data_IF_111579500723
#
_entry.id   IF_111579500723
#
_cell.length_a   1.000
_cell.length_b   1.000
_cell.length_c   1.000
_cell.angle_alpha   90.00
_cell.angle_beta   90.00
_cell.angle_gamma   90.00
#
_symmetry.space_group_name_H-M   'P 1'
#
loop_
_entity.id
_entity.type
_entity.pdbx_description
1 polymer ?
#
# COMPACT_ATOMS: atom_id res chain seq x y z
N UNK A 1 25.05 48.88 -10.97
CA UNK A 1 25.49 47.53 -11.60
C UNK A 1 25.35 46.69 -10.84
N UNK A 2 24.03 45.53 -10.89
CA UNK A 2 22.85 44.99 -10.07
C UNK A 2 24.46 43.58 -9.47
N UNK A 3 24.56 43.29 -8.23
CA UNK A 3 24.96 42.19 -7.65
C UNK A 3 24.26 40.87 -7.61
N UNK A 4 24.60 40.14 -8.49
CA UNK A 4 24.39 38.63 -8.63
C UNK A 4 24.08 37.60 -7.70
N UNK A 5 23.28 37.66 -6.87
CA UNK A 5 23.31 36.83 -5.75
C UNK A 5 23.08 35.45 -6.36
N UNK A 6 23.90 34.43 -6.59
CA UNK A 6 23.58 33.05 -6.90
C UNK A 6 23.35 31.91 -5.59
N UNK A 7 21.91 32.09 -5.48
CA UNK A 7 21.27 30.77 -4.56
C UNK A 7 22.01 29.52 -4.98
N UNK A 8 22.65 28.97 -3.94
CA UNK A 8 22.64 27.47 -3.91
C UNK A 8 21.33 26.73 -3.49
N UNK A 9 20.80 26.33 -4.50
CA UNK A 9 19.90 25.30 -3.74
C UNK A 9 19.96 24.49 -3.61
N UNK A 10 20.44 23.50 -2.45
CA UNK A 10 20.64 22.54 -1.59
C UNK A 10 19.88 21.69 -2.48
N UNK A 11 20.06 20.24 -3.10
CA UNK A 11 19.08 19.17 -3.94
C UNK A 11 19.14 18.29 -2.98
N UNK A 12 17.86 19.04 -1.90
CA UNK A 12 17.72 17.75 -0.63
C UNK A 12 17.68 16.19 -1.18
N UNK A 13 18.50 15.49 -0.71
CA UNK A 13 18.55 14.33 -0.76
C UNK A 13 17.45 13.61 0.06
N UNK A 14 16.33 13.24 -0.73
CA UNK A 14 15.31 12.51 -0.15
C UNK A 14 16.02 10.95 -0.23
N UNK A 15 16.52 11.04 0.84
CA UNK A 15 16.94 8.76 0.58
C UNK A 15 15.65 8.31 0.08
N UNK A 16 15.71 7.31 -1.10
CA UNK A 16 15.05 6.30 -1.01
C UNK A 16 16.06 5.09 -0.34
N UNK A 17 15.39 5.21 0.62
CA UNK A 17 15.59 3.87 1.52
C UNK A 17 15.41 2.82 0.91
N UNK A 18 16.08 2.39 0.08
CA UNK A 18 16.13 1.07 -0.33
C UNK A 18 16.52 -0.07 0.89
N UNK A 19 15.17 -0.72 1.31
CA UNK A 19 15.85 -1.60 2.16
C UNK A 19 16.18 -2.90 1.45
N UNK A 20 17.32 -2.68 1.18
CA UNK A 20 18.18 -4.10 0.66
C UNK A 20 17.28 -5.40 1.06
N UNK A 21 16.36 -5.79 0.60
CA UNK A 21 15.99 -7.23 0.50
C UNK A 21 16.60 -7.99 -0.36
N UNK A 22 18.08 -9.11 -0.04
CA UNK A 22 18.68 -9.59 -0.56
C UNK A 22 17.76 -11.30 -0.44
N UNK A 23 17.53 -10.88 -2.13
CA UNK A 23 16.37 -12.47 -2.14
C UNK A 23 16.65 -12.50 -3.89
N UNK A 24 17.80 -12.90 -4.01
CA UNK A 24 17.84 -13.13 -5.49
C UNK A 24 17.22 -14.20 -6.02
N UNK A 25 15.95 -13.85 -6.62
CA UNK A 25 15.14 -14.63 -7.94
C UNK A 25 15.25 -14.12 -8.92
N UNK A 26 15.81 -14.59 -10.31
CA UNK A 26 15.50 -14.18 -11.44
C UNK A 26 14.32 -14.17 -12.03
N UNK A 27 13.93 -12.85 -12.40
CA UNK A 27 12.58 -12.99 -12.66
C UNK A 27 12.25 -13.54 -14.48
N UNK A 28 11.58 -14.86 -14.27
CA UNK A 28 11.14 -15.38 -14.68
C UNK A 28 10.16 -14.66 -15.77
N UNK A 29 9.76 -13.58 -16.85
CA UNK A 29 8.67 -13.03 -17.54
C UNK A 29 7.66 -13.67 -17.45
N UNK A 30 6.52 -13.94 -16.12
CA UNK A 30 5.24 -14.11 -16.39
C UNK A 30 4.19 -12.45 -16.92
N UNK A 31 4.27 -12.95 -17.75
CA UNK A 31 2.94 -12.01 -18.72
C UNK A 31 2.11 -11.87 -17.85
N UNK A 32 1.51 -10.97 -16.89
CA UNK A 32 0.60 -10.89 -15.72
C UNK A 32 -0.61 -11.08 -16.71
N UNK A 33 -1.37 -12.34 -16.01
CA UNK A 33 -2.67 -12.27 -16.60
C UNK A 33 -3.94 -11.41 -16.88
N UNK A 34 -4.86 -10.99 -17.31
CA UNK A 34 -5.55 -10.06 -17.70
C UNK A 34 -6.35 -10.29 -16.21
N UNK A 35 -6.29 -11.59 -15.71
CA UNK A 35 -7.29 -11.74 -14.08
C UNK A 35 -6.79 -11.71 -12.66
N UNK A 36 -5.53 -11.38 -13.03
CA UNK A 36 -4.83 -10.81 -11.74
C UNK A 36 -5.01 -9.71 -10.48
N UNK A 37 -5.60 -9.72 -9.49
CA UNK A 37 -6.30 -8.94 -8.66
C UNK A 37 -6.01 -7.56 -9.16
N UNK A 38 -4.86 -6.83 -9.05
CA UNK A 38 -4.43 -5.85 -9.50
C UNK A 38 -4.00 -5.39 -11.13
N UNK A 39 -4.60 -6.21 -12.14
CA UNK A 39 -3.97 -6.29 -13.29
C UNK A 39 -2.90 -6.11 -13.65
N UNK A 40 -2.22 -4.98 -14.33
CA UNK A 40 -0.84 -5.13 -15.16
C UNK A 40 -0.35 -3.70 -14.27
N UNK A 41 -1.01 -3.02 -13.68
CA UNK A 41 -0.23 -1.79 -12.85
C UNK A 41 0.89 -2.42 -11.89
N UNK A 42 1.08 -3.35 -11.27
CA UNK A 42 2.60 -3.97 -10.76
C UNK A 42 3.25 -3.84 -11.61
N UNK A 43 3.24 -4.38 -12.75
CA UNK A 43 4.30 -4.78 -13.59
C UNK A 43 4.88 -3.31 -14.17
N UNK A 44 4.17 -2.83 -14.42
CA UNK A 44 4.48 -1.49 -14.90
C UNK A 44 5.66 -0.70 -13.94
N UNK A 45 5.40 -0.89 -12.62
CA UNK A 45 6.53 0.00 -12.11
C UNK A 45 7.57 -1.33 -11.43
N UNK A 46 7.73 -2.53 -11.75
CA UNK A 46 8.82 -3.54 -11.77
C UNK A 46 9.51 -3.05 -12.87
N UNK A 47 8.99 -2.81 -14.28
CA UNK A 47 9.34 -2.48 -15.59
C UNK A 47 9.75 -1.14 -15.55
N UNK A 48 9.30 0.00 -14.64
CA UNK A 48 10.24 0.94 -14.88
C UNK A 48 11.30 0.86 -13.88
N UNK A 49 11.13 0.40 -12.31
CA UNK A 49 12.46 0.20 -11.66
C UNK A 49 13.74 -0.86 -12.28
N UNK A 50 13.23 -2.38 -13.13
CA UNK A 50 14.11 -2.65 -13.77
C UNK A 50 15.10 -1.61 -14.79
N UNK A 51 14.39 -0.68 -15.20
CA UNK A 51 15.11 -0.01 -16.42
C UNK A 51 15.85 1.42 -15.84
N UNK A 52 15.15 1.87 -14.47
CA UNK A 52 16.28 2.70 -14.10
C UNK A 52 17.53 2.30 -13.25
N UNK A 53 17.53 1.30 -12.65
CA UNK A 53 18.57 0.02 -12.90
C UNK A 53 19.72 0.06 -13.64
N UNK A 54 18.94 -0.30 -14.60
CA UNK A 54 19.63 -0.56 -16.21
C UNK A 54 20.51 1.10 -16.45
N UNK A 55 19.76 2.20 -16.47
CA UNK A 55 19.96 2.97 -16.77
C UNK A 55 21.29 3.60 -15.38
N UNK A 56 21.01 3.71 -14.56
CA UNK A 56 21.84 3.93 -13.33
C UNK A 56 23.51 3.17 -13.85
N UNK A 57 23.55 2.13 -14.24
CA UNK A 57 24.27 1.35 -14.15
C UNK A 57 24.92 1.72 -15.77
N UNK A 58 24.51 2.33 -16.62
CA UNK A 58 24.68 2.58 -17.92
C UNK A 58 25.52 4.26 -17.60
N UNK A 59 24.77 4.91 -16.61
CA UNK A 59 25.43 6.00 -16.10
C UNK A 59 26.53 6.31 -15.67
N UNK A 60 27.06 5.33 -14.85
CA UNK A 60 28.49 5.05 -14.56
C UNK A 60 29.26 5.52 -15.44
N UNK A 61 29.39 4.91 -16.76
CA UNK A 61 30.44 4.39 -17.40
C UNK A 61 30.77 5.78 -18.77
N UNK A 62 29.13 6.84 -18.69
CA UNK A 62 29.03 7.68 -19.70
C UNK A 62 29.88 9.02 -19.22
N UNK A 63 30.97 9.29 -20.03
CA UNK A 63 31.96 10.76 -19.01
C UNK A 63 31.53 11.83 -20.58
N UNK A 64 30.52 11.78 -21.23
CA UNK A 64 29.90 12.24 -22.28
C UNK A 64 29.10 13.18 -21.62
N UNK A 65 28.40 14.46 -21.20
CA UNK A 65 27.63 15.37 -20.83
C UNK A 65 26.68 15.39 -21.47
N UNK A 66 26.84 15.42 -23.00
CA UNK A 66 25.20 15.57 -23.83
C UNK A 66 24.95 14.00 -23.94
N UNK A 67 25.61 12.86 -23.91
CA UNK A 67 24.57 11.85 -23.89
C UNK A 67 24.36 11.44 -22.74
N UNK A 68 25.25 11.75 -21.39
CA UNK A 68 24.82 11.72 -20.45
C UNK A 68 23.18 12.18 -20.10
N UNK A 69 23.05 13.52 -20.35
CA UNK A 69 21.75 14.35 -20.11
C UNK A 69 20.31 13.57 -20.96
N UNK A 70 21.05 13.38 -22.43
CA UNK A 70 20.27 12.60 -23.53
C UNK A 70 19.68 11.77 -22.66
N UNK A 71 20.37 10.77 -21.79
CA UNK A 71 20.06 9.48 -21.30
C UNK A 71 19.09 9.37 -20.29
N UNK A 72 19.38 10.48 -19.51
CA UNK A 72 18.36 10.80 -18.23
C UNK A 72 16.58 10.98 -18.93
N UNK A 73 17.10 12.30 -19.87
CA UNK A 73 15.74 12.77 -20.60
C UNK A 73 14.48 11.78 -21.31
N UNK A 74 15.24 10.78 -21.70
CA UNK A 74 14.89 9.38 -22.35
C UNK A 74 14.38 8.62 -21.07
N UNK A 75 15.02 8.50 -20.28
CA UNK A 75 14.32 7.76 -19.16
C UNK A 75 12.85 8.68 -18.64
N UNK A 76 13.46 10.08 -18.19
CA UNK A 76 11.84 10.40 -17.91
C UNK A 76 10.84 10.39 -18.58
N UNK A 77 11.20 10.69 -19.86
CA UNK A 77 9.89 10.57 -21.16
C UNK A 77 9.00 9.10 -20.70
N UNK A 78 9.60 8.14 -20.74
CA UNK A 78 9.70 6.28 -20.65
C UNK A 78 8.54 6.56 -19.19
N UNK A 79 9.22 6.93 -18.17
CA UNK A 79 8.58 6.65 -16.70
C UNK A 79 7.30 7.74 -17.14
N UNK A 80 7.13 9.36 -17.36
CA UNK A 80 6.17 9.72 -17.23
C UNK A 80 4.88 8.86 -18.05
N UNK A 81 5.36 8.38 -19.34
CA UNK A 81 4.53 7.75 -20.28
C UNK A 81 3.90 6.58 -19.44
N UNK A 82 4.87 5.74 -18.47
CA UNK A 82 4.52 4.30 -18.12
C UNK A 82 3.74 4.79 -16.82
N UNK A 83 4.01 6.20 -15.78
CA UNK A 83 2.81 6.63 -15.00
C UNK A 83 1.88 6.93 -15.34
N UNK A 84 1.60 7.55 -16.79
CA UNK A 84 0.37 7.37 -17.19
C UNK A 84 -0.73 6.10 -17.31
N UNK A 85 0.13 5.15 -18.21
CA UNK A 85 -0.28 4.12 -18.24
C UNK A 85 -0.75 3.16 -17.16
N UNK A 86 -0.09 3.25 -15.59
CA UNK A 86 -0.44 2.64 -14.94
C UNK A 86 -1.64 3.66 -14.09
N UNK A 87 -2.08 4.63 -14.33
CA UNK A 87 -3.23 5.41 -13.93
C UNK A 87 -4.40 4.54 -14.41
N UNK A 88 -4.37 4.84 -16.21
CA UNK A 88 -5.48 4.34 -16.96
C UNK A 88 -5.74 2.70 -16.66
N UNK A 89 -4.99 1.59 -16.38
CA UNK A 89 -5.00 0.68 -15.74
C UNK A 89 -5.33 0.57 -14.17
N UNK A 90 -4.87 1.48 -13.71
CA UNK A 90 -5.06 1.71 -11.77
C UNK A 90 -7.24 1.98 -11.97
N UNK A 91 -7.48 2.77 -12.73
CA UNK A 91 -8.62 3.49 -12.82
C UNK A 91 -9.62 2.04 -13.30
N UNK A 92 -9.59 0.99 -14.10
CA UNK A 92 -10.05 -0.34 -14.60
C UNK A 92 -10.27 -0.91 -13.63
N UNK A 93 -9.06 -1.14 -12.51
CA UNK A 93 -9.09 -1.79 -10.87
C UNK A 93 -10.33 -1.43 -10.19
N UNK A 94 -10.79 -0.21 -10.54
CA UNK A 94 -12.50 0.23 -9.15
C UNK A 94 -13.67 -0.68 -9.67
N UNK A 95 -14.05 -1.30 -8.24
CA UNK A 95 -15.35 -1.80 -7.82
C UNK A 95 -14.46 -3.86 -7.86
N UNK A 96 -13.34 -4.13 -8.55
CA UNK A 96 -12.85 -5.19 -8.41
C UNK A 96 -12.94 -6.18 -6.81
N UNK A 97 -13.39 -6.67 -6.73
CA UNK A 97 -13.42 -7.45 -5.54
C UNK A 97 -12.16 -8.53 -5.06
N UNK A 98 -11.22 -8.24 -4.00
CA UNK A 98 -10.40 -8.51 -3.46
C UNK A 98 -10.25 -10.25 -2.39
N UNK A 99 -9.81 -11.05 -2.50
CA UNK A 99 -10.12 -12.27 -1.70
C UNK A 99 -9.23 -11.93 -0.14
N UNK A 100 -10.35 -11.73 0.99
CA UNK A 100 -9.89 -11.79 2.26
C UNK A 100 -10.13 -13.01 2.51
N UNK A 101 -9.28 -13.05 3.95
CA UNK A 101 -9.46 -14.43 4.74
C UNK A 101 -9.18 -14.49 5.70
N UNK A 102 -9.06 -14.64 6.83
CA UNK A 102 -9.07 -15.04 7.83
C UNK A 102 -9.97 -14.64 9.19
N UNK A 103 -10.92 -15.26 9.86
CA UNK A 103 -11.87 -14.62 10.56
C UNK A 103 -11.22 -15.43 11.84
N UNK A 104 -10.08 -14.03 12.59
CA UNK A 104 -9.54 -14.76 14.12
C UNK A 104 -9.88 -13.76 15.14
N UNK A 105 -10.96 -12.61 14.70
CA UNK A 105 -11.12 -11.36 15.38
C UNK A 105 -12.59 -11.92 16.03
N UNK A 106 -12.44 -11.72 17.48
CA UNK A 106 -14.02 -12.78 17.99
C UNK A 106 -14.98 -11.65 18.08
N UNK A 107 -14.82 -10.49 17.66
CA UNK A 107 -15.79 -9.31 17.99
C UNK A 107 -15.55 -8.50 16.65
N UNK A 108 -14.91 -8.94 15.70
CA UNK A 108 -15.20 -8.27 13.97
C UNK A 108 -15.07 -9.36 13.27
N UNK A 109 -16.00 -9.05 11.98
CA UNK A 109 -15.65 -9.98 10.96
C UNK A 109 -15.31 -9.19 9.67
N UNK A 110 -14.55 -9.49 8.74
CA UNK A 110 -14.31 -8.80 7.65
C UNK A 110 -15.65 -9.46 6.78
N UNK A 111 -16.21 -8.41 6.19
CA UNK A 111 -17.12 -9.29 5.03
C UNK A 111 -17.28 -9.23 3.42
N UNK A 112 -16.05 -7.80 3.27
CA UNK A 112 -15.75 -7.52 1.72
C UNK A 112 -14.51 -6.77 1.74
N UNK A 113 -13.73 -7.22 0.51
CA UNK A 113 -12.82 -6.23 -0.11
C UNK A 113 -12.75 -5.87 -1.49
N UNK A 114 -12.74 -4.36 -1.69
CA UNK A 114 -12.95 -4.23 -2.82
C UNK A 114 -11.78 -3.22 -3.09
N UNK A 115 -11.33 -2.95 -4.47
CA UNK A 115 -10.65 -1.63 -4.95
C UNK A 115 -11.31 -0.79 -4.87
N UNK A 116 -11.21 0.58 -4.31
CA UNK A 116 -12.32 1.51 -4.44
C UNK A 116 -11.68 3.04 -5.22
N UNK A 117 -9.79 3.06 -5.57
CA UNK A 117 -9.78 4.04 -5.77
C UNK A 117 -7.93 3.99 -6.44
N UNK A 118 -7.32 3.87 -7.14
CA UNK A 118 -6.56 4.41 -7.91
C UNK A 118 -5.59 5.70 -7.65
N UNK A 119 -4.81 5.74 -6.56
CA UNK A 119 -3.55 6.85 -6.18
C UNK A 119 -2.32 6.64 -7.36
N UNK A 120 -2.48 7.85 -8.42
CA UNK A 120 -1.46 8.07 -9.14
C UNK A 120 -0.27 9.00 -8.04
N UNK A 121 0.70 9.26 -8.18
CA UNK A 121 2.04 9.78 -8.20
C UNK A 121 2.78 10.39 -8.66
N UNK A 122 3.19 11.03 -8.62
CA UNK A 122 4.70 11.55 -9.99
C UNK A 122 5.68 10.90 -10.40
N UNK A 123 6.12 9.39 -9.58
CA UNK A 123 6.48 8.45 -9.07
C UNK A 123 5.85 7.47 -8.55
N UNK A 124 4.75 7.54 -7.73
CA UNK A 124 4.57 6.25 -6.49
C UNK A 124 2.58 5.75 -7.40
N UNK A 125 2.42 4.68 -7.52
CA UNK A 125 1.23 4.72 -7.94
C UNK A 125 0.53 3.10 -6.47
N UNK A 126 -0.59 3.59 -5.87
CA UNK A 126 -1.13 3.07 -4.65
C UNK A 126 -2.65 2.70 -4.95
N UNK A 127 -2.87 1.11 -5.43
CA UNK A 127 -4.52 0.64 -5.28
C UNK A 127 -4.50 0.69 -3.69
N UNK A 128 -5.89 1.54 -3.49
CA UNK A 128 -6.37 1.85 -2.46
C UNK A 128 -7.65 0.67 -2.42
N UNK A 129 -7.48 -0.33 -1.11
CA UNK A 129 -8.93 -1.60 -1.05
C UNK A 129 -9.47 -1.55 -0.07
N UNK A 130 -10.50 -0.72 -0.28
CA UNK A 130 -11.82 -0.99 1.02
C UNK A 130 -12.10 -1.92 1.66
N UNK A 131 -12.00 -2.44 2.58
CA UNK A 131 -12.55 -3.65 3.84
C UNK A 131 -13.45 -3.05 4.66
N UNK A 132 -14.47 -4.20 4.41
CA UNK A 132 -15.90 -3.87 4.77
C UNK A 132 -15.74 -4.60 5.88
N UNK A 133 -15.96 -3.92 7.78
CA UNK A 133 -15.85 -4.60 8.41
C UNK A 133 -16.74 -4.71 9.69
N UNK A 134 -17.62 -5.49 10.16
CA UNK A 134 -18.64 -5.43 11.07
C UNK A 134 -18.52 -5.99 12.37
N UNK A 135 -18.90 -5.18 13.33
CA UNK A 135 -19.03 -6.36 14.47
C UNK A 135 -19.80 -7.39 14.59
N UNK A 136 -19.31 -8.54 15.48
CA UNK A 136 -20.40 -9.55 15.48
C UNK A 136 -21.33 -9.38 16.39
N UNK A 137 -21.14 -8.78 18.14
CA UNK A 137 -21.73 -8.13 18.65
C UNK A 137 -21.85 -6.90 18.93
N UNK A 138 -23.11 -6.14 19.54
CA UNK A 138 -23.23 -4.60 19.99
C UNK A 138 -21.77 -4.31 20.65
N UNK A 139 -20.91 -3.21 20.11
CA UNK A 139 -20.13 -2.67 20.63
C UNK A 139 -19.90 -1.02 21.20
N UNK A 140 -19.86 -0.77 22.03
CA UNK A 140 -19.61 0.65 22.72
C UNK A 140 -18.38 1.18 22.25
N UNK A 141 -18.41 2.30 21.61
CA UNK A 141 -17.20 3.17 21.30
C UNK A 141 -16.18 3.92 22.01
N UNK A 142 -15.10 4.11 22.18
CA UNK A 142 -14.41 5.31 22.75
C UNK A 142 -13.74 6.10 21.90
N UNK A 143 -13.05 7.09 22.33
CA UNK A 143 -12.18 8.25 21.67
C UNK A 143 -10.65 6.96 21.60
N UNK A 144 -10.41 7.29 23.06
CA UNK A 144 -9.37 6.13 22.75
C UNK A 144 -9.06 4.98 24.07
N UNK A 145 -8.20 4.33 23.60
CA UNK A 145 -8.14 2.89 24.45
C UNK A 145 -7.87 3.29 26.21
N UNK A 146 -7.70 4.46 26.57
CA UNK A 146 -7.70 4.36 28.13
C UNK A 146 -9.21 4.97 28.90
N UNK A 147 -9.97 5.08 27.91
CA UNK A 147 -11.52 5.27 27.66
C UNK A 147 -12.03 3.99 28.07
N UNK A 148 -11.21 3.31 27.38
CA UNK A 148 -12.59 1.95 27.17
C UNK A 148 -12.96 0.98 28.74
N UNK A 149 -13.93 0.15 29.17
CA UNK A 149 -14.48 -0.66 29.64
C UNK A 149 -14.16 -1.71 28.98
N UNK A 150 -14.34 -2.40 29.95
CA UNK A 150 -14.28 -4.03 29.37
C UNK A 150 -15.27 -4.34 28.26
N UNK A 151 -14.63 -5.17 26.84
CA UNK A 151 -15.83 -5.24 25.75
C UNK A 151 -16.24 -4.15 25.09
N UNK A 152 -15.66 -2.87 25.44
CA UNK A 152 -15.65 -1.32 24.75
C UNK A 152 -14.08 -1.24 23.79
N UNK A 153 -14.55 -0.65 22.42
CA UNK A 153 -13.39 -0.63 21.37
C UNK A 153 -12.92 1.04 21.26
N UNK A 154 -11.95 1.42 21.41
CA UNK A 154 -11.18 2.69 20.90
C UNK A 154 -11.16 3.46 19.16
N UNK A 155 -11.79 3.97 18.95
CA UNK A 155 -11.83 4.39 17.75
C UNK A 155 -10.36 4.88 17.22
N UNK A 156 -9.42 5.31 17.85
CA UNK A 156 -8.19 5.74 17.24
C UNK A 156 -6.95 4.41 17.40
N UNK A 157 -7.40 3.60 18.15
CA UNK A 157 -6.55 2.71 18.46
C UNK A 157 -6.78 1.34 18.08
N UNK A 158 -8.19 0.70 18.15
CA UNK A 158 -8.61 -0.45 17.13
C UNK A 158 -7.63 -0.79 16.26
N UNK A 159 -6.57 -2.20 16.09
CA UNK A 159 -6.12 -2.71 14.95
C UNK A 159 -6.13 -3.97 14.40
N UNK A 160 -6.68 -4.35 13.36
CA UNK A 160 -6.82 -5.28 13.15
C UNK A 160 -5.77 -5.57 11.70
N UNK A 161 -4.73 -6.70 12.38
CA UNK A 161 -3.27 -6.84 11.66
C UNK A 161 -4.03 -7.62 10.29
N UNK A 162 -3.09 -7.71 8.84
CA UNK A 162 -3.47 -8.11 7.67
C UNK A 162 -1.89 -8.50 7.39
N UNK A 163 -1.66 -9.15 6.30
CA UNK A 163 -0.72 -9.85 5.44
C UNK A 163 -1.39 -9.66 4.23
N UNK A 164 -0.57 -8.72 3.04
CA UNK A 164 -0.63 -9.10 1.41
C UNK A 164 0.51 -10.47 1.20
N UNK A 165 -1.10 -11.25 0.61
CA UNK A 165 0.01 -12.60 0.23
C UNK A 165 0.00 -13.02 -1.20
N UNK A 166 0.86 -13.83 -1.61
CA UNK A 166 0.68 -14.24 -2.79
C UNK A 166 -0.34 -15.84 -2.91
N UNK A 167 -0.77 -16.25 -4.15
CA UNK A 167 -1.62 -17.51 -3.95
C UNK A 167 -0.88 -18.80 -3.20
N UNK A 168 0.17 -18.96 -3.39
CA UNK A 168 1.35 -19.78 -2.60
C UNK A 168 1.52 -19.45 -1.17
N UNK A 169 0.58 -18.52 -0.87
CA UNK A 169 1.34 -18.24 0.64
C UNK A 169 2.31 -17.52 1.10
N UNK A 170 2.96 -17.17 0.07
CA UNK A 170 4.40 -16.19 -0.03
C UNK A 170 3.85 -14.86 0.69
N UNK A 171 4.35 -14.09 1.81
CA UNK A 171 4.37 -12.56 2.35
C UNK A 171 4.98 -12.12 1.49
N UNK A 172 4.18 -10.96 1.15
CA UNK A 172 4.63 -9.84 0.27
C UNK A 172 4.94 -8.61 1.15
N UNK A 173 3.41 -8.14 2.14
CA UNK A 173 3.35 -6.79 3.10
C UNK A 173 2.74 -7.34 4.01
N UNK A 174 3.49 -6.97 5.40
CA UNK A 174 2.24 -6.55 6.45
C UNK A 174 1.93 -5.79 6.49
N UNK A 175 0.67 -5.34 7.58
CA UNK A 175 -0.04 -4.23 7.58
C UNK A 175 -1.15 -3.94 8.73
N UNK A 176 -1.40 -2.54 9.13
CA UNK A 176 -2.63 -2.59 9.99
C UNK A 176 -3.97 -1.68 9.51
N UNK A 177 -5.09 -2.24 10.14
CA UNK A 177 -6.46 -1.61 9.40
C UNK A 177 -6.80 -1.49 10.80
N UNK A 178 -7.55 0.27 10.83
CA UNK A 178 -8.64 0.24 11.77
C UNK A 178 -9.13 0.60 10.98
N UNK A 179 -10.82 -0.30 11.88
CA UNK A 179 -11.80 -0.75 11.06
C UNK A 179 -12.91 0.79 10.93
N UNK A 180 -12.74 1.68 11.93
CA UNK A 180 -12.98 2.89 11.91
C UNK A 180 -12.56 4.05 11.04
N UNK A 181 -11.50 4.24 10.97
CA UNK A 181 -11.23 5.27 9.79
C UNK A 181 -11.37 4.60 8.05
N UNK A 182 -11.94 5.60 7.78
CA UNK A 182 -11.85 6.23 6.37
C UNK A 182 -10.56 6.56 5.73
N UNK A 183 -10.05 7.16 6.38
CA UNK A 183 -9.19 8.18 5.72
C UNK A 183 -8.02 7.38 4.86
N UNK A 184 -7.90 8.39 3.93
CA UNK A 184 -7.04 7.43 2.23
C UNK A 184 -5.77 8.26 2.49
N UNK A 185 -6.06 9.84 3.27
CA UNK A 185 -4.57 10.43 2.40
C UNK A 185 -3.75 11.10 4.03
N UNK A 186 -4.15 10.93 5.03
CA UNK A 186 -3.67 11.26 6.03
C UNK A 186 -3.60 9.98 6.82
N UNK A 187 -2.88 10.42 8.16
CA UNK A 187 -3.27 9.44 9.86
C UNK A 187 -4.20 10.10 10.41
N UNK A 188 -4.68 10.83 10.60
CA UNK A 188 -5.91 11.24 11.06
C UNK A 188 -7.21 9.98 11.06
N UNK A 189 -8.11 10.02 12.09
CA UNK A 189 -8.97 9.54 12.13
C UNK A 189 -10.11 10.42 11.82
N UNK A 190 -10.97 9.21 10.47
CA UNK A 190 -12.26 10.04 10.03
C UNK A 190 -13.45 8.84 10.43
N UNK A 191 -13.48 9.07 11.21
CA UNK A 191 -14.65 7.62 11.95
C UNK A 191 -16.08 8.23 11.75
N UNK A 192 -17.12 7.80 11.38
CA UNK A 192 -18.52 8.06 11.57
C UNK A 192 -19.68 7.91 12.86
N UNK A 193 -18.60 7.64 14.13
CA UNK A 193 -19.07 7.13 15.09
C UNK A 193 -18.53 8.30 16.00
N UNK A 194 -19.33 8.76 17.52
CA UNK A 194 -19.32 9.13 18.34
C UNK A 194 -18.60 8.51 19.51
N UNK A 195 -17.51 9.08 20.23
CA UNK A 195 -17.28 8.25 21.66
C UNK A 195 -18.25 8.32 22.52
N UNK A 196 -19.03 6.84 23.12
CA UNK A 196 -20.22 6.57 24.08
C UNK A 196 -21.52 6.47 22.97
N UNK A 197 -20.69 6.14 21.80
CA UNK A 197 -21.84 5.79 20.27
C UNK A 197 -21.53 3.81 20.84
N UNK A 198 -23.38 3.30 20.50
CA UNK A 198 -23.07 1.81 20.48
C UNK A 198 -23.37 1.91 19.13
N UNK A 199 -22.50 0.34 18.49
CA UNK A 199 -22.41 0.04 17.27
C UNK A 199 -23.23 -1.32 17.04
N UNK A 200 -24.19 -1.26 15.98
CA UNK A 200 -25.41 -2.63 16.52
C UNK A 200 -24.08 -3.98 15.42
N UNK A 201 -24.47 -4.79 15.59
CA UNK A 201 -24.26 -6.60 15.08
C UNK A 201 -24.38 -6.07 14.01
N UNK A 202 -23.29 -6.41 13.24
CA UNK A 202 -23.65 -6.44 11.54
C UNK A 202 -23.03 -5.24 10.95
N UNK A 203 -23.45 -4.10 11.57
CA UNK A 203 -23.57 -2.79 11.21
C UNK A 203 -22.29 -2.07 10.50
N UNK A 204 -21.75 -2.11 9.37
CA UNK A 204 -20.62 -1.57 9.18
C UNK A 204 -19.26 -0.61 10.14
N UNK A 205 -18.46 -0.95 10.95
CA UNK A 205 -17.65 -0.19 11.45
C UNK A 205 -17.74 1.49 10.54
N UNK A 206 -17.55 1.51 9.80
CA UNK A 206 -17.24 2.42 8.67
C UNK A 206 -17.76 2.34 7.35
N UNK A 207 -18.78 3.06 6.51
CA UNK A 207 -19.89 3.00 5.85
C UNK A 207 -19.02 2.71 4.22
N UNK A 208 -17.94 3.60 4.07
CA UNK A 208 -16.75 3.59 3.56
C UNK A 208 -15.91 2.47 3.39
N UNK A 209 -15.72 1.61 4.41
CA UNK A 209 -14.82 0.44 4.75
C UNK A 209 -13.37 1.45 4.88
N UNK A 210 -12.77 0.72 5.69
CA UNK A 210 -11.47 0.83 5.87
C UNK A 210 -10.27 0.75 4.70
N UNK A 211 -9.56 1.81 5.04
CA UNK A 211 -8.47 1.45 3.51
C UNK A 211 -7.16 1.11 3.55
N UNK A 212 -6.81 -0.53 2.84
CA UNK A 212 -5.54 -0.60 2.89
C UNK A 212 -4.98 -0.85 1.58
N UNK A 213 -3.68 0.24 1.46
CA UNK A 213 -2.52 0.74 0.66
C UNK A 213 -1.59 -0.18 0.34
N UNK A 214 -1.93 -0.73 -1.45
CA UNK A 214 -1.11 -1.35 -2.03
C UNK A 214 -0.34 -0.67 -2.55
N UNK A 215 0.86 -0.05 -2.29
CA UNK A 215 2.36 0.88 -2.92
C UNK A 215 3.20 -0.06 -3.51
N UNK A 216 2.45 0.00 -5.00
CA UNK A 216 3.32 -0.41 -6.28
C UNK A 216 4.50 -0.52 -6.60
N UNK A 217 4.81 1.14 -5.73
CA UNK A 217 6.21 1.27 -6.24
C UNK A 217 7.11 0.75 -4.77
N UNK A 218 6.85 -0.05 -4.06
CA UNK A 218 7.52 -0.43 -2.91
C UNK A 218 8.16 -1.70 -2.66
N UNK A 219 7.16 -2.47 -3.13
CA UNK A 219 7.03 -3.77 -3.53
C UNK A 219 6.66 -4.24 -4.38
N UNK A 220 7.28 -5.68 -5.10
CA UNK A 220 6.30 -6.65 -5.88
C UNK A 220 5.34 -7.06 -6.16
N UNK A 221 4.11 -6.70 -6.43
CA UNK A 221 2.73 -7.18 -6.21
C UNK A 221 2.33 -7.47 -7.43
N UNK A 222 2.90 -8.01 -8.34
CA UNK A 222 2.76 -9.00 -9.53
C UNK A 222 2.24 -10.34 -9.38
N UNK A 223 2.51 -10.64 -8.00
CA UNK A 223 1.86 -12.04 -8.03
C UNK A 223 1.00 -11.85 -6.74
N UNK A 224 0.33 -10.59 -6.43
CA UNK A 224 -0.31 -10.12 -5.34
C UNK A 224 -1.77 -11.21 -6.03
N UNK A 225 -2.31 -11.83 -4.66
CA UNK A 225 -3.54 -12.90 -4.63
C UNK A 225 -4.32 -12.51 -3.38
N UNK A 226 -4.20 -11.98 -2.16
CA UNK A 226 -5.29 -11.86 -1.10
C UNK A 226 -4.86 -11.58 0.13
N UNK A 227 -5.77 -10.75 0.72
CA UNK A 227 -5.59 -9.98 2.16
C UNK A 227 -5.74 -11.38 3.23
N UNK A 228 -4.96 -11.56 3.95
CA UNK A 228 -5.09 -12.47 5.14
C UNK A 228 -5.03 -11.59 6.35
N UNK A 229 -6.22 -11.41 7.31
CA UNK A 229 -6.19 -11.41 8.47
C UNK A 229 -5.69 -11.88 9.27
N UNK A 230 -5.21 -11.73 10.52
CA UNK A 230 -3.78 -12.49 11.17
C UNK A 230 -4.08 -12.26 12.77
N UNK A 231 -3.83 -12.78 13.41
CA UNK A 231 -4.13 -12.58 15.07
C UNK A 231 -2.56 -11.68 15.29
N UNK A 232 -3.10 -11.16 16.44
CA UNK A 232 -1.72 -10.39 16.38
C UNK A 232 -0.44 -11.16 16.90
N UNK A 233 -0.86 -12.32 17.81
CA UNK A 233 0.54 -13.03 17.93
C UNK A 233 1.15 -13.47 16.75
N UNK A 234 0.19 -14.19 15.75
CA UNK A 234 1.07 -14.50 14.13
C UNK A 234 1.43 -13.45 13.72
N UNK A 235 0.41 -12.49 13.73
CA UNK A 235 1.32 -11.03 12.46
C UNK A 235 3.15 -10.88 13.49
N UNK A 236 3.00 -10.66 14.66
CA UNK A 236 4.37 -10.37 15.49
C UNK A 236 5.12 -11.47 15.04
N UNK A 237 4.83 -12.81 15.30
CA UNK A 237 5.86 -14.16 14.60
C UNK A 237 5.98 -13.82 13.18
N UNK A 238 5.62 -13.21 12.42
CA UNK A 238 5.64 -13.12 11.00
C UNK A 238 6.71 -12.02 10.60
N UNK A 239 6.42 -10.77 11.24
CA UNK A 239 6.77 -9.84 11.38
C UNK A 239 8.32 -9.75 11.72
N UNK A 240 8.73 -10.75 12.91
CA UNK A 240 9.54 -10.78 13.67
C UNK A 240 10.67 -12.23 12.61
N UNK A 241 9.76 -12.76 12.04
CA UNK A 241 10.32 -13.52 10.99
C UNK A 241 11.19 -12.64 9.60
N UNK A 242 10.63 -12.54 9.20
CA UNK A 242 10.81 -11.42 7.57
C UNK A 242 11.53 -10.13 7.98
N UNK A 243 11.21 -9.69 9.01
CA UNK A 243 11.93 -8.47 9.56
C UNK A 243 13.06 -8.02 10.79
N UNK A 244 13.23 -9.30 11.13
CA UNK A 244 14.74 -9.72 12.54
C UNK A 244 14.36 -8.81 13.48
N UNK A 245 13.20 -7.89 13.93
CA UNK A 245 12.56 -7.38 15.36
C UNK A 245 11.46 -8.16 15.93
#
# INVERSE_FOLDING_TARGET
MKKFTVMVLSAMCCGLVVLSACGGGAASGSAASSDAPLGRVPAIFVEVAAKKKALDESLRKEDDLDRYQKKLKEFDEYAAKSYQKAAEEGEKLVGREIVCTGDVYPDFQVTGAKVAEYHAGREAGSVIVRVTVVPKRDIVVRETKRKCAEGEYPLKDTRLYFALMKANDHLIELGQLNPFNSNSYNSSLKAEYAPGQMIQAGVPCHSEGAPVYINCHTYDFTEFAKIVFLAEKDYMAVRKQAYGF
#
